data_IF_637821281759
#
_entry.id   IF_637821281759
#
_cell.length_a   1.000
_cell.length_b   1.000
_cell.length_c   1.000
_cell.angle_alpha   90.00
_cell.angle_beta   90.00
_cell.angle_gamma   90.00
#
_symmetry.space_group_name_H-M   'P 1'
#
loop_
_entity.id
_entity.type
_entity.pdbx_description
1 polymer ?
#
# COMPACT_ATOMS: atom_id res chain seq x y z
N UNK A 1 17.69 11.50 15.27
CA UNK A 1 17.45 11.71 16.66
C UNK A 1 16.43 11.72 17.37
N UNK A 2 15.99 13.17 16.91
CA UNK A 2 14.26 13.40 17.20
C UNK A 2 13.17 12.30 17.18
N UNK A 3 13.27 11.77 15.78
CA UNK A 3 12.40 10.80 15.44
C UNK A 3 12.29 9.33 16.24
N UNK A 4 14.29 9.33 17.11
CA UNK A 4 14.25 7.48 17.64
C UNK A 4 13.69 7.87 19.16
N UNK A 5 14.12 9.73 19.34
CA UNK A 5 13.09 10.05 20.83
C UNK A 5 11.27 9.43 21.21
N UNK A 6 10.71 10.51 19.86
CA UNK A 6 9.15 10.21 18.96
C UNK A 6 9.26 8.29 19.41
N UNK A 7 9.69 7.40 18.32
CA UNK A 7 9.44 6.40 18.90
C UNK A 7 9.89 5.71 19.69
N UNK A 8 10.38 5.81 20.58
CA UNK A 8 10.64 5.39 22.03
C UNK A 8 9.50 6.07 22.71
N UNK A 9 9.38 6.92 22.88
CA UNK A 9 8.03 7.51 24.19
C UNK A 9 7.23 7.10 23.59
N UNK A 10 6.61 6.69 21.95
CA UNK A 10 5.69 5.92 21.93
C UNK A 10 5.19 4.50 22.13
N UNK A 11 6.82 4.12 22.11
CA UNK A 11 6.88 2.49 22.43
C UNK A 11 6.96 2.34 23.88
N UNK A 12 7.01 3.11 24.67
CA UNK A 12 6.84 3.09 26.40
C UNK A 12 5.62 3.26 26.78
N UNK A 13 4.70 3.20 25.43
CA UNK A 13 3.20 2.91 25.83
C UNK A 13 2.55 1.99 24.90
N UNK A 14 2.49 1.00 26.13
CA UNK A 14 2.26 -0.54 25.37
C UNK A 14 0.56 -0.30 24.51
N UNK A 15 -0.09 0.72 25.02
CA UNK A 15 -1.60 0.84 24.55
C UNK A 15 -1.36 1.59 23.22
N UNK A 16 -0.40 2.83 22.55
CA UNK A 16 0.35 3.47 21.53
C UNK A 16 0.85 2.17 20.17
N UNK A 17 1.42 0.83 20.92
CA UNK A 17 1.50 0.15 20.61
C UNK A 17 0.92 -0.91 19.92
N UNK A 18 0.01 -1.44 20.70
CA UNK A 18 -1.35 -2.39 20.21
C UNK A 18 -2.33 -1.52 19.67
N UNK A 19 -2.32 -0.11 19.31
CA UNK A 19 -3.62 0.68 19.08
C UNK A 19 -2.72 0.22 17.62
N UNK A 20 -0.93 0.89 17.28
CA UNK A 20 -0.49 0.56 16.01
C UNK A 20 -0.80 -0.84 15.24
N UNK A 21 -0.60 -1.65 16.31
CA UNK A 21 -0.58 -3.14 15.98
C UNK A 21 -2.11 -3.26 15.29
N UNK A 22 -3.54 -2.74 15.51
CA UNK A 22 -4.16 -3.04 15.55
C UNK A 22 -4.54 -2.77 14.07
N UNK A 23 -4.18 -0.44 14.33
CA UNK A 23 -5.00 0.11 13.05
C UNK A 23 -4.10 -1.01 11.75
N UNK A 24 -2.61 -1.62 11.93
CA UNK A 24 -1.73 -2.22 10.92
C UNK A 24 -2.38 -3.19 10.54
N UNK A 25 -2.91 -4.06 10.97
CA UNK A 25 -3.69 -5.30 10.91
C UNK A 25 -4.83 -5.07 10.32
N UNK A 26 -5.48 -3.72 10.69
CA UNK A 26 -6.94 -3.67 10.12
C UNK A 26 -6.37 -3.15 8.44
N UNK A 27 -5.63 -1.98 8.08
CA UNK A 27 -5.59 -2.17 6.89
C UNK A 27 -4.86 -3.09 6.17
N UNK A 28 -3.61 -3.95 6.56
CA UNK A 28 -3.24 -5.08 6.23
C UNK A 28 -4.32 -6.18 6.15
N UNK A 29 -5.15 -6.67 6.78
CA UNK A 29 -5.98 -7.17 6.51
C UNK A 29 -7.48 -6.98 5.21
N UNK A 30 -7.28 -5.47 5.63
CA UNK A 30 -8.90 -5.14 4.21
C UNK A 30 -8.42 -4.46 3.27
N UNK A 31 -6.99 -3.75 3.37
CA UNK A 31 -6.83 -2.86 2.07
C UNK A 31 -6.75 -3.85 1.06
N UNK A 32 -6.03 -5.49 1.03
CA UNK A 32 -5.39 -6.18 -0.32
C UNK A 32 -7.17 -6.53 -0.92
N UNK A 33 -7.68 -7.05 0.47
CA UNK A 33 -9.36 -7.74 0.02
C UNK A 33 -10.22 -7.06 -0.75
N UNK A 34 -10.62 -5.48 -0.46
CA UNK A 34 -10.89 -4.44 -1.25
C UNK A 34 -10.47 -4.28 -2.59
N UNK A 35 -9.37 -4.08 -2.31
CA UNK A 35 -8.17 -3.95 -3.95
C UNK A 35 -8.79 -5.37 -4.57
N UNK A 36 -8.51 -6.54 -4.37
CA UNK A 36 -8.42 -7.64 -5.21
C UNK A 36 -10.45 -7.61 -5.34
N UNK A 37 -11.17 -7.44 -4.78
CA UNK A 37 -12.62 -7.50 -4.60
C UNK A 37 -13.19 -6.24 -5.86
N UNK A 38 -11.92 -5.21 -5.77
CA UNK A 38 -12.90 -4.07 -6.65
C UNK A 38 -12.16 -4.20 -7.89
N UNK A 39 -10.80 -4.95 -8.24
CA UNK A 39 -10.10 -5.27 -9.58
C UNK A 39 -10.62 -6.42 -10.19
N UNK A 40 -11.43 -7.57 -9.25
CA UNK A 40 -12.15 -8.69 -10.00
C UNK A 40 -13.50 -8.45 -10.97
N UNK A 41 -14.04 -7.13 -9.74
CA UNK A 41 -15.58 -6.47 -10.39
C UNK A 41 -15.28 -6.16 -11.50
N UNK A 42 -14.22 -4.88 -11.73
CA UNK A 42 -13.61 -4.30 -12.66
C UNK A 42 -13.45 -4.94 -14.26
N UNK A 43 -13.30 -6.03 -13.62
CA UNK A 43 -12.02 -6.91 -14.97
C UNK A 43 -13.63 -8.05 -15.60
N UNK A 44 -14.90 -8.14 -14.75
CA UNK A 44 -15.43 -8.72 -15.62
C UNK A 44 -15.12 -10.54 -15.97
N UNK A 45 -15.20 -10.67 -17.15
CA UNK A 45 -14.77 -12.02 -17.94
C UNK A 45 -13.22 -12.19 -18.00
N UNK A 46 -12.30 -10.96 -17.77
CA UNK A 46 -10.76 -11.20 -17.81
C UNK A 46 -10.16 -11.19 -15.95
N UNK A 47 -10.82 -11.46 -15.46
CA UNK A 47 -10.89 -11.64 -13.75
C UNK A 47 -9.46 -12.13 -13.64
N UNK A 48 -9.45 -13.58 -14.24
CA UNK A 48 -8.20 -14.37 -14.05
C UNK A 48 -6.87 -13.54 -14.35
N UNK A 49 -6.83 -12.99 -15.58
CA UNK A 49 -5.85 -12.31 -16.24
C UNK A 49 -5.42 -10.45 -15.08
N UNK A 50 -6.29 -10.13 -14.64
CA UNK A 50 -6.11 -9.06 -13.88
C UNK A 50 -5.92 -9.67 -12.91
N UNK A 51 -6.25 -10.87 -11.25
CA UNK A 51 -5.64 -11.74 -10.24
C UNK A 51 -4.30 -11.68 -11.02
N UNK A 52 -4.04 -12.50 -11.77
CA UNK A 52 -2.45 -13.07 -12.25
C UNK A 52 -1.53 -11.54 -12.10
N UNK A 53 -2.20 -10.30 -12.69
CA UNK A 53 -1.23 -8.99 -12.91
C UNK A 53 -1.07 -8.35 -11.17
N UNK A 54 -2.25 -8.51 -10.87
CA UNK A 54 -2.13 -7.90 -9.44
C UNK A 54 -1.23 -8.85 -8.38
N UNK A 55 -1.45 -10.02 -8.62
CA UNK A 55 -0.57 -11.19 -7.62
C UNK A 55 1.10 -10.74 -8.28
N UNK A 56 1.51 -10.33 -9.49
CA UNK A 56 2.67 -9.83 -10.44
C UNK A 56 3.40 -8.74 -10.01
N UNK A 57 2.51 -7.62 -9.93
CA UNK A 57 2.39 -6.36 -9.56
C UNK A 57 2.80 -6.36 -8.26
N UNK A 58 2.15 -7.35 -7.49
CA UNK A 58 2.48 -7.38 -5.90
C UNK A 58 3.87 -7.99 -5.44
N UNK A 59 4.56 -9.05 -5.97
CA UNK A 59 5.78 -9.81 -6.31
C UNK A 59 6.48 -8.23 -6.39
N UNK A 60 6.33 -7.64 -7.90
CA UNK A 60 7.81 -6.41 -8.15
C UNK A 60 7.66 -5.99 -6.85
N UNK A 61 6.49 -5.46 -6.85
CA UNK A 61 6.60 -4.27 -5.53
C UNK A 61 7.23 -4.75 -4.34
N UNK A 62 7.26 -5.84 -4.02
CA UNK A 62 7.64 -6.29 -2.45
C UNK A 62 9.30 -6.42 -3.10
N UNK A 63 9.82 -6.89 -3.93
CA UNK A 63 11.26 -6.92 -4.37
C UNK A 63 11.60 -5.66 -4.28
N UNK A 64 11.36 -4.76 -5.52
CA UNK A 64 11.60 -3.44 -5.56
C UNK A 64 11.94 -2.69 -4.26
N UNK A 65 10.72 -2.68 -3.46
CA UNK A 65 10.79 -2.01 -1.88
C UNK A 65 11.90 -2.82 -1.32
N UNK A 66 12.10 -4.22 -1.10
CA UNK A 66 13.63 -4.74 -0.45
C UNK A 66 14.54 -4.45 -0.70
N UNK A 67 14.54 -4.31 -2.31
CA UNK A 67 16.32 -4.27 -2.93
C UNK A 67 15.80 -2.56 -2.55
N UNK A 68 15.27 -1.49 -3.06
CA UNK A 68 15.52 0.13 -3.09
C UNK A 68 16.24 0.42 -1.39
N UNK A 69 14.93 -0.20 -1.08
CA UNK A 69 15.16 -0.43 1.04
C UNK A 69 16.41 -0.25 1.55
N UNK A 70 17.09 -1.60 1.23
CA UNK A 70 18.07 -2.04 1.31
C UNK A 70 19.25 -1.26 0.80
N UNK A 71 19.20 -0.86 -0.58
CA UNK A 71 20.38 -0.20 -1.08
C UNK A 71 20.62 1.51 -0.04
N UNK A 72 19.22 1.81 0.10
CA UNK A 72 19.26 3.49 0.99
C UNK A 72 19.74 2.96 2.26
N UNK A 73 19.50 1.82 3.06
CA UNK A 73 20.00 1.96 4.35
C UNK A 73 21.69 1.23 3.99
N UNK A 74 22.15 0.62 3.23
CA UNK A 74 23.16 0.43 2.96
C UNK A 74 24.34 1.75 2.67
N UNK A 75 23.51 2.82 2.19
CA UNK A 75 24.11 3.88 1.71
C UNK A 75 23.74 5.46 2.55
N UNK A 76 22.90 5.75 2.95
CA UNK A 76 22.68 6.74 4.06
C UNK A 76 22.22 6.52 5.38
N UNK A 77 22.02 5.09 5.61
CA UNK A 77 21.68 4.62 6.91
C UNK A 77 20.29 5.30 7.76
N UNK A 78 20.35 4.85 8.83
CA UNK A 78 18.23 4.66 8.70
C UNK A 78 17.91 6.01 8.61
N UNK A 79 18.41 7.15 9.19
CA UNK A 79 18.15 8.55 9.12
C UNK A 79 17.29 8.54 7.42
N UNK A 80 17.53 8.19 6.43
CA UNK A 80 17.23 8.53 5.24
C UNK A 80 15.69 7.86 5.00
N UNK A 81 15.12 6.60 6.03
CA UNK A 81 13.94 6.28 5.30
C UNK A 81 12.72 7.37 5.32
N UNK A 82 12.72 8.12 6.32
CA UNK A 82 11.58 9.31 6.40
C UNK A 82 11.04 9.88 5.52
N UNK A 83 12.42 10.47 4.62
CA UNK A 83 12.73 10.90 3.20
C UNK A 83 12.21 10.60 2.52
N UNK A 84 12.88 8.80 2.26
CA UNK A 84 12.69 7.95 1.01
C UNK A 84 11.10 7.39 0.95
N UNK A 85 10.40 7.47 2.11
CA UNK A 85 9.33 6.95 2.01
C UNK A 85 8.30 7.95 1.60
N UNK A 86 8.53 9.81 1.97
CA UNK A 86 7.57 10.41 1.58
C UNK A 86 7.49 10.40 -0.19
N UNK A 87 8.89 10.17 -0.59
CA UNK A 87 9.37 10.11 -2.08
C UNK A 87 8.53 9.33 -2.93
N UNK A 88 8.74 8.25 -2.36
CA UNK A 88 7.88 6.89 -3.02
C UNK A 88 6.38 6.90 -2.42
N UNK A 89 5.55 7.26 -1.68
CA UNK A 89 4.24 7.80 -1.06
C UNK A 89 3.82 8.94 -2.23
N UNK A 90 4.73 10.06 -2.44
CA UNK A 90 4.12 10.99 -3.16
C UNK A 90 3.89 10.07 -4.97
N UNK A 91 4.34 9.59 -5.51
CA UNK A 91 3.67 8.94 -6.62
C UNK A 91 2.87 7.67 -6.60
N UNK A 92 2.67 7.14 -5.76
CA UNK A 92 2.15 6.41 -4.85
C UNK A 92 0.84 6.78 -5.02
N UNK A 93 0.54 8.27 -3.97
CA UNK A 93 -0.51 8.82 -4.03
C UNK A 93 -0.91 9.40 -5.62
N UNK A 94 -0.21 9.95 -5.98
CA UNK A 94 -0.57 10.30 -7.69
C UNK A 94 -1.16 9.49 -8.68
N UNK A 95 -0.91 8.30 -8.26
CA UNK A 95 -1.16 7.21 -9.48
C UNK A 95 -2.91 6.66 -9.02
N UNK A 96 -2.63 6.88 -7.13
CA UNK A 96 -4.47 6.53 -6.77
C UNK A 96 -4.72 7.65 -7.33
N UNK A 97 -4.79 8.50 -7.23
CA UNK A 97 -5.65 9.98 -7.09
C UNK A 97 -5.90 10.00 -8.68
N UNK A 98 -5.24 9.31 -9.19
CA UNK A 98 -5.30 9.45 -10.80
C UNK A 98 -6.09 8.50 -11.23
N UNK A 99 -5.88 7.28 -10.83
CA UNK A 99 -6.70 5.97 -11.13
C UNK A 99 -7.72 5.36 -10.58
N UNK A 100 -8.36 6.48 -9.55
CA UNK A 100 -9.50 6.83 -8.67
C UNK A 100 -10.71 7.11 -10.25
N UNK A 101 -10.45 7.50 -11.04
CA UNK A 101 -11.49 7.61 -12.06
C UNK A 101 -11.78 6.78 -13.16
N UNK A 102 -10.64 5.58 -12.66
CA UNK A 102 -10.48 4.43 -13.85
C UNK A 102 -11.53 3.23 -13.37
N UNK A 103 -11.35 3.10 -11.71
CA UNK A 103 -11.48 2.06 -10.60
C UNK A 103 -12.72 2.15 -10.64
N UNK A 104 -13.34 2.88 -10.40
CA UNK A 104 -14.68 3.43 -10.10
C UNK A 104 -15.72 4.12 -11.17
N UNK A 105 -16.47 3.31 -12.03
CA UNK A 105 -17.05 3.22 -13.17
C UNK A 105 -18.22 4.12 -12.63
N UNK A 106 -18.84 5.37 -12.02
CA UNK A 106 -20.33 5.47 -12.03
C UNK A 106 -21.59 4.72 -12.52
N UNK A 107 -21.23 3.99 -13.46
CA UNK A 107 -22.47 3.61 -14.21
C UNK A 107 -22.64 1.64 -14.37
N UNK A 108 -23.18 1.75 -12.86
CA UNK A 108 -23.59 0.27 -13.31
C UNK A 108 -24.55 0.03 -14.90
N UNK A 109 -23.67 -0.68 -15.52
CA UNK A 109 -24.85 -1.04 -16.67
C UNK A 109 -26.04 -2.18 -16.17
N UNK A 110 -27.04 -1.41 -15.86
CA UNK A 110 -28.42 -2.25 -15.53
C UNK A 110 -28.58 -3.56 -16.68
N UNK A 111 -28.47 -4.76 -15.77
CA UNK A 111 -28.55 -5.84 -17.14
C UNK A 111 -30.03 -5.61 -17.10
N UNK A 112 -30.20 -5.50 -18.51
CA UNK A 112 -31.38 -5.48 -19.02
C UNK A 112 -31.71 -7.34 -19.63
N UNK A 113 -33.18 -7.13 -18.57
CA UNK A 113 -33.86 -8.25 -18.66
C UNK A 113 -34.28 -9.71 -19.37
#
# INVERSE_FOLDING_TARGET
MVSLQLLAVLADSDALVYTAAVLWGLGWGGVPTLLQTAAADAAGEAADSVQAMLVTLWNVAMAAGGMIGGLLLRSLGADSFPISVLLLLTPALILVVAARRHGFPVVRAATTP
#
